data_IF_213669940141
#
_entry.id   IF_213669940141
#
_cell.length_a   1.000
_cell.length_b   1.000
_cell.length_c   1.000
_cell.angle_alpha   90.00
_cell.angle_beta   90.00
_cell.angle_gamma   90.00
#
_symmetry.space_group_name_H-M   'P 1'
#
loop_
_entity.id
_entity.type
_entity.pdbx_description
1 polymer ?
#
# COMPACT_ATOMS: atom_id res chain seq x y z
N UNK A 1 -13.41 12.60 -69.19
CA UNK A 1 -14.20 11.80 -68.05
C UNK A 1 -14.45 12.71 -67.07
N UNK A 2 -15.76 12.45 -67.18
CA UNK A 2 -16.74 12.62 -65.61
C UNK A 2 -16.23 14.00 -65.20
N UNK A 3 -16.78 14.90 -65.13
CA UNK A 3 -18.06 16.11 -65.04
C UNK A 3 -18.02 16.61 -63.00
N UNK A 4 -18.10 17.76 -63.08
CA UNK A 4 -18.40 19.16 -63.16
C UNK A 4 -19.47 19.29 -62.12
N UNK A 5 -19.56 20.55 -61.18
CA UNK A 5 -20.67 20.66 -60.58
C UNK A 5 -21.01 21.04 -59.62
N UNK A 6 -20.70 22.32 -58.51
CA UNK A 6 -21.22 23.52 -57.68
C UNK A 6 -22.66 22.85 -56.87
N UNK A 7 -22.82 23.86 -55.54
CA UNK A 7 -23.63 24.33 -55.15
C UNK A 7 -24.56 23.62 -53.81
N UNK A 8 -24.38 23.90 -52.48
CA UNK A 8 -25.59 24.45 -52.21
C UNK A 8 -26.54 23.57 -51.86
N UNK A 9 -27.51 23.20 -50.48
CA UNK A 9 -28.41 23.60 -49.81
C UNK A 9 -28.93 23.45 -48.64
N UNK A 10 -29.23 24.06 -47.87
CA UNK A 10 -29.45 24.03 -46.28
C UNK A 10 -30.95 23.47 -46.44
N UNK A 11 -31.22 21.95 -45.63
CA UNK A 11 -32.22 21.50 -44.81
C UNK A 11 -32.49 21.51 -43.80
N UNK A 12 -33.09 21.90 -42.87
CA UNK A 12 -33.75 22.00 -41.55
C UNK A 12 -34.88 20.82 -42.04
N UNK A 13 -34.55 19.63 -40.96
CA UNK A 13 -35.71 18.92 -40.51
C UNK A 13 -35.62 18.98 -39.05
N UNK A 14 -36.53 19.07 -38.72
CA UNK A 14 -37.37 19.46 -37.17
C UNK A 14 -37.96 17.66 -36.97
N UNK A 15 -37.93 17.64 -35.55
CA UNK A 15 -38.86 17.25 -34.68
C UNK A 15 -38.87 15.78 -34.50
N UNK A 16 -38.57 15.02 -33.12
CA UNK A 16 -38.44 13.99 -32.25
C UNK A 16 -37.29 14.28 -31.30
N UNK A 17 -37.60 13.91 -29.93
CA UNK A 17 -36.81 14.27 -29.12
C UNK A 17 -36.11 12.90 -28.59
N UNK A 18 -34.87 12.67 -29.37
CA UNK A 18 -34.18 11.65 -28.56
C UNK A 18 -33.19 12.43 -27.16
N UNK A 19 -33.93 11.55 -26.25
CA UNK A 19 -33.19 11.56 -25.07
C UNK A 19 -31.28 11.63 -24.96
N UNK A 20 -30.79 12.71 -25.08
CA UNK A 20 -29.40 12.78 -25.06
C UNK A 20 -29.17 12.06 -23.56
N UNK A 21 -28.22 10.98 -24.21
CA UNK A 21 -27.56 9.94 -23.64
C UNK A 21 -26.11 10.62 -23.25
N UNK A 22 -26.36 11.65 -21.78
CA UNK A 22 -25.58 12.08 -20.96
C UNK A 22 -23.83 11.60 -21.27
N UNK A 23 -22.85 11.90 -21.59
CA UNK A 23 -21.72 11.71 -21.59
C UNK A 23 -21.47 12.52 -20.05
N UNK A 24 -21.40 11.41 -19.03
CA UNK A 24 -20.66 11.75 -18.31
C UNK A 24 -19.18 12.02 -18.59
N UNK A 25 -18.61 12.86 -18.24
CA UNK A 25 -17.32 13.30 -18.05
C UNK A 25 -16.67 12.53 -16.39
N UNK A 26 -16.23 11.13 -16.66
CA UNK A 26 -15.81 10.67 -15.37
C UNK A 26 -14.48 11.79 -14.82
N UNK A 27 -14.66 12.12 -13.67
CA UNK A 27 -14.05 13.05 -12.70
C UNK A 27 -12.96 12.18 -12.66
N UNK A 28 -11.52 13.04 -12.68
CA UNK A 28 -10.03 12.54 -11.86
C UNK A 28 -10.21 12.31 -10.46
N UNK A 29 -9.80 11.42 -10.31
CA UNK A 29 -9.40 10.72 -8.81
C UNK A 29 -9.23 11.90 -7.65
N UNK A 30 -8.43 12.87 -8.56
CA UNK A 30 -8.32 13.91 -7.57
C UNK A 30 -9.72 14.95 -7.16
N UNK A 31 -10.47 14.77 -8.32
CA UNK A 31 -11.78 15.76 -8.17
C UNK A 31 -12.70 14.51 -7.40
N UNK A 32 -12.46 13.53 -7.51
CA UNK A 32 -13.49 12.42 -6.79
C UNK A 32 -12.95 12.79 -5.34
N UNK A 33 -11.87 12.74 -4.80
CA UNK A 33 -10.67 13.14 -3.43
C UNK A 33 -11.77 14.28 -3.00
N UNK A 34 -11.57 15.43 -4.15
CA UNK A 34 -12.38 16.75 -4.10
C UNK A 34 -14.04 16.84 -3.62
N UNK A 35 -14.67 15.88 -4.44
CA UNK A 35 -15.64 15.34 -4.39
C UNK A 35 -16.34 14.50 -3.15
N UNK A 36 -15.37 13.94 -2.99
CA UNK A 36 -15.89 12.42 -1.64
C UNK A 36 -16.23 13.42 -0.56
N UNK A 37 -14.98 14.37 -0.16
CA UNK A 37 -14.91 15.30 0.55
C UNK A 37 -15.93 16.33 1.02
N UNK A 38 -16.31 17.05 -0.18
CA UNK A 38 -16.65 18.17 -0.85
C UNK A 38 -18.67 17.77 -1.04
N UNK A 39 -18.63 17.04 -1.83
CA UNK A 39 -20.21 17.03 -2.35
C UNK A 39 -20.71 15.51 -2.65
N UNK A 40 -19.81 14.32 -2.26
CA UNK A 40 -20.32 12.85 -2.24
C UNK A 40 -21.55 12.67 -0.59
N UNK A 41 -22.02 13.19 0.15
CA UNK A 41 -22.63 13.11 1.53
C UNK A 41 -22.64 14.82 2.04
N UNK A 42 -23.74 14.96 2.59
CA UNK A 42 -24.16 16.55 3.48
C UNK A 42 -24.04 16.61 4.53
N UNK A 43 -24.00 15.51 5.33
CA UNK A 43 -23.52 15.41 6.98
C UNK A 43 -22.40 14.32 7.22
N UNK A 44 -23.49 13.08 6.99
CA UNK A 44 -22.02 12.07 7.12
C UNK A 44 -22.49 10.66 6.28
N UNK A 45 -20.94 9.87 6.20
CA UNK A 45 -21.38 8.91 5.66
C UNK A 45 -20.22 7.68 6.49
N UNK A 46 -20.72 6.54 6.39
CA UNK A 46 -20.35 4.94 6.79
C UNK A 46 -20.22 4.64 5.92
N UNK A 47 -19.06 3.71 5.49
CA UNK A 47 -18.46 2.61 4.65
C UNK A 47 -17.74 1.62 5.35
N UNK A 48 -16.89 1.45 4.67
CA UNK A 48 -15.90 0.32 4.21
C UNK A 48 -15.48 -0.63 3.53
N UNK A 49 -14.21 -1.84 4.00
CA UNK A 49 -14.10 -2.62 2.85
C UNK A 49 -13.99 -3.77 3.86
N UNK A 50 -13.06 -4.86 3.36
CA UNK A 50 -13.17 -6.04 3.78
C UNK A 50 -12.96 -7.62 2.91
N UNK A 51 -11.83 -8.44 3.38
CA UNK A 51 -11.52 -9.51 2.53
C UNK A 51 -11.64 -10.93 3.13
N UNK A 52 -11.59 -11.53 2.25
CA UNK A 52 -11.43 -12.95 2.96
C UNK A 52 -10.57 -14.03 2.33
N UNK A 53 -9.79 -14.70 2.45
CA UNK A 53 -8.86 -14.85 1.44
C UNK A 53 -8.16 -16.29 2.02
N UNK A 54 -8.23 -17.20 1.19
CA UNK A 54 -7.39 -18.96 0.80
C UNK A 54 -6.38 -19.05 0.02
N UNK A 55 -5.57 -19.53 0.83
CA UNK A 55 -4.09 -19.89 0.45
C UNK A 55 -3.48 -21.30 0.12
N UNK A 56 -2.98 -21.69 -0.90
CA UNK A 56 -2.51 -23.16 -0.93
C UNK A 56 -1.11 -23.12 -1.66
N UNK A 57 0.43 -22.98 -0.40
CA UNK A 57 1.25 -23.32 -0.75
C UNK A 57 1.89 -24.50 -0.95
N UNK A 58 2.85 -24.42 -1.40
CA UNK A 58 4.34 -25.41 -1.63
C UNK A 58 5.42 -25.60 -1.01
N UNK A 59 5.42 -24.44 0.15
CA UNK A 59 6.71 -24.42 1.01
C UNK A 59 6.56 -23.81 2.71
N UNK A 60 7.16 -24.27 2.69
CA UNK A 60 7.22 -24.25 4.75
C UNK A 60 6.65 -23.16 5.35
N UNK A 61 7.00 -22.93 6.42
CA UNK A 61 7.06 -21.39 7.43
C UNK A 61 7.43 -20.58 7.48
N UNK A 62 9.41 -21.27 7.49
CA UNK A 62 10.53 -20.43 7.39
C UNK A 62 11.13 -20.65 6.41
N UNK A 63 11.36 -19.71 5.85
CA UNK A 63 12.73 -19.10 4.54
C UNK A 63 14.02 -19.20 5.06
N UNK A 64 14.46 -18.89 6.23
CA UNK A 64 15.83 -19.06 6.87
C UNK A 64 16.33 -19.75 8.17
N UNK A 65 15.43 -20.52 8.67
CA UNK A 65 15.83 -22.04 9.40
C UNK A 65 15.87 -23.38 8.71
N UNK A 66 16.90 -24.42 8.87
CA UNK A 66 16.56 -25.59 9.02
C UNK A 66 17.61 -25.99 7.74
N UNK A 67 17.25 -25.44 6.52
CA UNK A 67 17.93 -26.19 5.51
C UNK A 67 19.00 -25.34 4.73
N UNK A 68 19.64 -25.99 3.93
CA UNK A 68 20.81 -25.14 2.90
C UNK A 68 20.16 -24.57 2.08
N UNK A 69 18.99 -24.95 1.47
CA UNK A 69 18.14 -24.62 0.27
C UNK A 69 16.92 -23.91 0.55
N UNK A 70 16.82 -22.82 1.65
CA UNK A 70 15.89 -21.82 1.79
C UNK A 70 14.55 -22.73 1.99
N UNK A 71 13.82 -22.41 2.05
CA UNK A 71 12.31 -22.65 2.59
C UNK A 71 12.53 -24.40 2.04
N UNK A 72 11.64 -25.36 3.11
CA UNK A 72 11.52 -26.31 3.25
C UNK A 72 10.14 -26.91 1.90
N UNK A 73 10.36 -27.53 1.12
CA UNK A 73 9.03 -28.06 0.67
C UNK A 73 8.02 -28.82 1.44
N UNK A 74 7.32 -28.01 1.28
CA UNK A 74 5.57 -28.23 2.19
C UNK A 74 4.58 -28.30 1.28
N UNK A 75 3.67 -29.09 1.84
CA UNK A 75 2.17 -28.04 1.76
C UNK A 75 1.46 -28.16 2.67
N UNK A 76 0.88 -26.63 2.25
CA UNK A 76 0.66 -25.80 3.83
C UNK A 76 -0.93 -24.86 2.93
N UNK A 77 -1.85 -24.90 3.76
CA UNK A 77 -2.73 -24.25 3.21
C UNK A 77 -3.25 -23.16 4.16
N UNK A 78 -4.09 -22.10 4.28
CA UNK A 78 -4.43 -21.33 4.82
C UNK A 78 -5.38 -20.46 4.68
N UNK A 79 -6.28 -20.29 5.61
CA UNK A 79 -7.85 -19.66 5.55
C UNK A 79 -7.45 -18.01 6.65
N UNK A 80 -7.71 -17.23 5.96
CA UNK A 80 -7.47 -16.08 7.17
C UNK A 80 -8.83 -14.88 6.79
N UNK A 81 -8.65 -13.95 7.33
CA UNK A 81 -9.42 -12.88 7.41
C UNK A 81 -8.70 -11.86 7.29
N UNK A 82 -8.12 -11.32 6.61
CA UNK A 82 -6.74 -10.30 6.43
C UNK A 82 -7.35 -8.99 7.41
N UNK A 83 -8.59 -8.36 6.75
CA UNK A 83 -8.91 -7.14 7.21
C UNK A 83 -10.31 -7.04 7.03
N UNK A 84 -11.24 -6.30 7.84
CA UNK A 84 -12.74 -5.43 7.87
C UNK A 84 -12.61 -4.39 8.55
N UNK A 85 -12.74 -3.36 8.00
CA UNK A 85 -12.57 -2.17 8.01
C UNK A 85 -14.19 -1.68 7.87
N UNK A 86 -14.03 -0.58 9.07
CA UNK A 86 -15.17 0.05 9.43
C UNK A 86 -14.82 1.91 8.56
N UNK A 87 -14.98 2.57 7.99
CA UNK A 87 -14.80 3.85 7.82
C UNK A 87 -15.95 4.81 8.29
N UNK A 88 -15.99 5.86 8.75
CA UNK A 88 -16.98 7.62 8.98
C UNK A 88 -16.23 8.56 8.87
N UNK A 89 -17.22 9.10 8.49
CA UNK A 89 -16.75 10.88 7.60
C UNK A 89 -17.90 11.81 8.61
N UNK A 90 -18.00 12.84 9.63
CA UNK A 90 -18.63 13.29 9.47
C UNK A 90 -18.09 15.07 9.03
N UNK A 91 -19.14 15.78 8.64
CA UNK A 91 -19.09 17.62 8.51
C UNK A 91 -19.34 18.10 9.57
N UNK A 92 -18.65 18.46 10.61
CA UNK A 92 -19.31 19.45 11.61
C UNK A 92 -20.07 20.75 10.66
N UNK A 93 -19.33 21.33 9.67
CA UNK A 93 -20.07 22.11 8.98
C UNK A 93 -18.93 22.05 7.24
N UNK A 94 -19.75 23.34 6.46
CA UNK A 94 -18.79 23.28 5.27
C UNK A 94 -17.18 23.20 5.28
N UNK A 95 -16.38 23.10 6.69
CA UNK A 95 -15.20 23.54 6.32
C UNK A 95 -14.32 22.42 7.31
N UNK A 96 -15.40 21.69 7.84
CA UNK A 96 -14.58 20.73 9.04
C UNK A 96 -14.86 19.75 9.25
N UNK A 97 -14.22 18.54 8.79
CA UNK A 97 -14.44 17.61 8.64
C UNK A 97 -13.97 16.67 10.13
N UNK A 98 -14.33 15.56 9.87
CA UNK A 98 -14.08 14.15 11.12
C UNK A 98 -14.39 13.23 9.77
N UNK A 99 -12.85 12.34 9.94
CA UNK A 99 -12.53 11.21 9.42
C UNK A 99 -12.31 10.22 10.20
N UNK A 100 -12.76 9.07 10.23
CA UNK A 100 -12.42 8.11 10.82
C UNK A 100 -12.11 6.37 10.49
N UNK A 101 -11.73 5.66 10.51
CA UNK A 101 -11.01 4.22 10.17
C UNK A 101 -10.74 3.37 11.27
N UNK A 102 -11.63 2.26 11.68
CA UNK A 102 -11.20 1.31 12.38
C UNK A 102 -10.99 -0.33 11.60
N UNK A 103 -10.08 -0.46 11.50
CA UNK A 103 -9.39 -1.95 11.27
C UNK A 103 -9.60 -2.99 12.65
N UNK A 104 -10.12 -4.15 11.80
CA UNK A 104 -10.03 -5.72 12.63
C UNK A 104 -9.48 -6.57 11.97
N UNK A 105 -8.16 -6.53 12.17
CA UNK A 105 -7.52 -7.93 11.72
C UNK A 105 -7.09 -9.27 12.44
N UNK A 106 -7.46 -10.17 11.23
CA UNK A 106 -7.27 -11.68 11.78
C UNK A 106 -8.73 -12.05 12.96
N UNK A 107 -9.71 -10.94 12.73
CA UNK A 107 -11.00 -11.38 13.52
C UNK A 107 -10.94 -10.49 14.53
N UNK A 108 -10.16 -9.27 14.79
CA UNK A 108 -10.53 -8.63 15.92
C UNK A 108 -9.18 -9.10 16.92
N UNK A 109 -9.42 -8.89 18.56
CA UNK A 109 -8.77 -9.11 19.56
C UNK A 109 -8.12 -10.34 19.68
N UNK A 110 -7.17 -10.88 19.99
CA UNK A 110 -6.80 -12.10 20.22
C UNK A 110 -5.08 -12.05 20.48
N UNK A 111 -4.75 -13.02 21.54
CA UNK A 111 -3.46 -13.86 21.28
C UNK A 111 -2.97 -14.76 20.93
N UNK A 112 -2.08 -14.29 19.95
CA UNK A 112 -1.42 -15.74 19.65
C UNK A 112 -0.24 -16.18 19.84
N UNK A 113 -0.49 -17.09 20.28
CA UNK A 113 1.43 -18.00 20.44
C UNK A 113 1.83 -18.78 19.19
N UNK A 114 2.79 -18.01 18.28
CA UNK A 114 3.29 -18.27 17.36
C UNK A 114 4.92 -19.01 17.42
N UNK A 115 5.22 -19.74 16.62
CA UNK A 115 6.89 -19.51 16.12
C UNK A 115 7.32 -18.86 15.73
N UNK A 116 8.02 -17.87 16.60
CA UNK A 116 9.08 -16.77 15.49
C UNK A 116 9.69 -17.72 14.46
N UNK A 117 9.71 -17.33 13.38
CA UNK A 117 9.80 -17.56 12.33
C UNK A 117 11.13 -17.42 11.73
N UNK A 118 12.01 -16.62 12.59
CA UNK A 118 12.98 -15.90 12.62
C UNK A 118 14.27 -17.72 12.85
N UNK A 119 15.79 -17.41 12.95
CA UNK A 119 16.42 -18.42 12.79
C UNK A 119 16.50 -18.85 14.07
N UNK A 120 16.56 -18.33 15.38
CA UNK A 120 16.49 -18.90 16.22
C UNK A 120 15.11 -19.90 16.71
N UNK A 121 13.71 -19.69 16.30
CA UNK A 121 12.56 -20.78 16.36
C UNK A 121 12.51 -20.63 17.65
N UNK A 122 12.43 -19.73 18.26
CA UNK A 122 11.58 -19.63 19.57
C UNK A 122 10.08 -19.31 19.67
N UNK A 123 9.36 -19.80 20.55
CA UNK A 123 8.24 -19.44 21.16
C UNK A 123 7.47 -18.05 21.55
N UNK A 124 7.12 -17.43 20.40
CA UNK A 124 6.57 -15.82 21.06
C UNK A 124 4.99 -15.73 21.19
N UNK A 125 4.98 -15.33 22.23
CA UNK A 125 3.50 -14.63 22.31
C UNK A 125 3.56 -13.19 21.54
N UNK A 126 2.73 -13.49 20.14
CA UNK A 126 2.65 -12.40 19.27
C UNK A 126 1.60 -11.77 19.71
N UNK A 127 0.93 -10.49 19.65
CA UNK A 127 -0.28 -10.17 20.25
C UNK A 127 -1.23 -9.42 19.02
N UNK A 128 0.07 -9.02 17.64
CA UNK A 128 -0.41 -8.29 16.55
C UNK A 128 -1.04 -9.70 15.61
N UNK A 129 -0.61 -10.81 15.72
CA UNK A 129 -1.42 -11.61 15.00
C UNK A 129 -2.23 -12.77 15.97
N UNK A 130 -2.40 -12.88 16.82
CA UNK A 130 -3.74 -13.07 17.47
C UNK A 130 -5.35 -12.14 16.88
N UNK A 131 -5.48 -11.41 16.21
CA UNK A 131 -5.94 -10.69 15.86
C UNK A 131 -5.93 -9.19 16.56
N UNK A 132 -5.94 -8.11 15.77
CA UNK A 132 -5.90 -6.55 16.33
C UNK A 132 -6.96 -6.14 16.10
N UNK A 133 -7.42 -4.98 16.92
CA UNK A 133 -8.44 -3.69 16.42
C UNK A 133 -7.36 -2.03 16.38
N UNK A 134 -7.20 -1.71 15.23
CA UNK A 134 -6.49 -0.63 15.00
C UNK A 134 -6.91 0.46 14.79
N UNK A 135 -6.90 1.89 14.66
CA UNK A 135 -7.23 3.41 14.49
C UNK A 135 -6.65 3.01 12.99
N UNK A 136 -6.93 2.78 12.16
CA UNK A 136 -6.13 3.27 10.97
C UNK A 136 -5.99 4.92 10.11
N UNK A 137 -7.06 5.42 10.59
CA UNK A 137 -7.04 6.95 10.48
C UNK A 137 -8.34 7.48 11.36
N UNK A 138 -7.67 8.58 12.04
CA UNK A 138 -8.37 9.41 13.08
C UNK A 138 -8.01 10.88 12.77
N UNK A 139 -8.85 11.77 12.15
CA UNK A 139 -8.41 12.99 12.28
C UNK A 139 -9.44 14.23 11.95
N UNK A 140 -8.70 15.51 12.17
CA UNK A 140 -9.54 16.63 11.70
C UNK A 140 -8.61 17.77 10.50
N UNK A 141 -10.14 17.56 9.48
CA UNK A 141 -10.02 17.69 8.53
C UNK A 141 -10.42 19.44 8.73
N UNK A 142 -8.93 20.38 8.09
CA UNK A 142 -9.92 21.87 7.91
C UNK A 142 -9.90 22.62 5.95
N UNK A 143 -11.16 22.60 5.53
CA UNK A 143 -10.71 22.76 3.99
C UNK A 143 -10.63 24.57 4.08
N UNK A 144 -9.37 24.87 3.60
CA UNK A 144 -9.26 26.38 3.67
C UNK A 144 -9.34 26.84 1.98
N UNK A 145 -8.48 25.96 1.17
CA UNK A 145 -8.34 26.69 -0.29
C UNK A 145 -8.62 25.59 -1.15
N UNK A 146 -8.74 25.34 -1.89
CA UNK A 146 -8.58 24.23 -3.21
C UNK A 146 -6.98 23.50 -3.00
N UNK A 147 -6.05 24.58 -3.30
CA UNK A 147 -4.90 24.54 -3.37
C UNK A 147 -4.47 24.12 -1.77
N UNK A 148 -4.66 24.79 -0.53
CA UNK A 148 -4.47 24.54 0.62
C UNK A 148 -5.29 24.34 1.18
N UNK A 149 -4.68 22.96 2.26
CA UNK A 149 -5.72 22.28 3.48
C UNK A 149 -5.01 21.81 4.28
N UNK A 150 -5.42 21.39 5.49
CA UNK A 150 -4.33 20.87 6.44
C UNK A 150 -5.18 19.88 7.08
N UNK A 151 -4.97 18.81 7.77
CA UNK A 151 -5.07 18.32 8.25
C UNK A 151 -4.51 17.47 9.48
N UNK A 152 -4.99 17.03 10.59
CA UNK A 152 -4.08 16.87 11.75
C UNK A 152 -5.11 15.67 12.94
N UNK A 153 -3.85 15.05 13.06
CA UNK A 153 -4.64 13.09 13.76
C UNK A 153 -3.77 11.96 13.68
N UNK A 154 -4.48 10.80 12.89
CA UNK A 154 -3.75 9.52 12.61
C UNK A 154 -3.93 9.34 11.51
N UNK A 155 -2.93 9.60 10.60
CA UNK A 155 -2.81 9.21 8.95
C UNK A 155 -2.20 8.69 7.84
N UNK A 156 -2.45 7.97 7.08
CA UNK A 156 -2.03 7.57 6.27
C UNK A 156 -0.86 7.86 5.50
N UNK A 157 0.20 7.64 5.28
CA UNK A 157 1.51 8.18 5.22
C UNK A 157 1.77 7.61 3.71
N UNK A 158 1.79 8.87 2.48
CA UNK A 158 1.29 8.05 1.24
C UNK A 158 2.65 7.72 0.75
N UNK A 159 3.53 6.99 1.38
CA UNK A 159 4.69 6.07 0.64
C UNK A 159 4.29 5.47 -0.34
N UNK A 160 5.32 5.08 -1.32
CA UNK A 160 4.50 3.71 -2.79
C UNK A 160 3.29 3.50 -2.66
N UNK A 161 3.21 3.11 -3.90
CA UNK A 161 1.97 3.03 -4.88
C UNK A 161 0.86 2.27 -3.59
N UNK A 162 1.38 1.39 -3.11
CA UNK A 162 0.49 0.36 -2.22
C UNK A 162 -0.51 1.16 -0.92
N UNK A 163 0.30 2.22 -0.38
CA UNK A 163 -0.58 2.59 0.82
C UNK A 163 -0.93 3.74 0.60
N UNK A 164 -1.06 4.58 -0.85
CA UNK A 164 -2.02 5.76 -1.35
C UNK A 164 -3.16 4.79 -1.84
N UNK A 165 -3.39 3.33 -2.05
CA UNK A 165 -4.38 2.71 -2.57
C UNK A 165 -4.42 1.37 -1.92
N UNK A 166 -4.11 1.20 -0.91
CA UNK A 166 -4.23 -0.09 0.13
C UNK A 166 -5.62 -0.54 0.25
N UNK A 167 -6.79 -0.23 -0.60
CA UNK A 167 -8.28 -1.27 -0.33
C UNK A 167 -8.13 -2.42 -1.48
N UNK A 168 -8.43 -3.48 -0.96
CA UNK A 168 -8.78 -4.55 -1.93
C UNK A 168 -8.72 -4.46 -3.24
N UNK A 169 -9.51 -3.68 -3.85
CA UNK A 169 -9.96 -3.89 -5.10
C UNK A 169 -8.98 -2.94 -5.94
N UNK A 170 -8.27 -2.22 -5.51
CA UNK A 170 -7.03 -1.17 -5.97
C UNK A 170 -5.90 -2.21 -6.40
N UNK A 171 -5.55 -3.01 -6.05
CA UNK A 171 -4.39 -3.93 -6.66
C UNK A 171 -5.19 -5.37 -7.21
N UNK A 172 -4.45 -6.03 -8.31
CA UNK A 172 -4.88 -7.11 -8.82
C UNK A 172 -4.76 -8.72 -8.31
N UNK A 173 -3.65 -8.69 -7.36
CA UNK A 173 -3.82 -10.24 -6.79
C UNK A 173 -4.81 -10.03 -5.57
N UNK A 174 -4.36 -11.25 -5.20
CA UNK A 174 -5.67 -11.91 -4.10
C UNK A 174 -5.21 -10.80 -2.54
N UNK A 175 -3.81 -10.83 -2.19
CA UNK A 175 -3.19 -10.02 -1.05
C UNK A 175 -2.44 -8.57 -1.86
N UNK A 176 -2.24 -7.56 -0.86
CA UNK A 176 -1.31 -6.49 -1.41
C UNK A 176 0.48 -6.84 -2.13
N UNK A 177 0.67 -6.05 -3.09
CA UNK A 177 1.90 -6.71 -3.68
C UNK A 177 2.95 -6.39 -2.36
N UNK A 178 3.33 -7.47 -2.55
CA UNK A 178 4.50 -8.20 -1.71
C UNK A 178 5.92 -7.30 -2.10
N UNK A 179 6.31 -6.48 -2.62
CA UNK A 179 7.30 -5.85 -2.69
C UNK A 179 7.63 -4.93 -2.12
N UNK A 180 6.51 -3.68 -2.04
CA UNK A 180 6.36 -2.81 -0.97
C UNK A 180 6.18 -3.54 0.43
N UNK A 181 5.22 -4.02 1.01
CA UNK A 181 4.95 -4.81 1.89
C UNK A 181 6.10 -5.29 2.52
N UNK A 182 6.58 -6.04 2.34
CA UNK A 182 7.90 -6.47 2.80
C UNK A 182 9.09 -5.81 3.09
N UNK A 183 9.23 -4.33 2.87
CA UNK A 183 10.12 -3.54 2.90
C UNK A 183 9.59 -2.33 3.71
N UNK A 184 8.40 -1.51 3.56
CA UNK A 184 7.96 -0.70 4.30
C UNK A 184 6.66 -1.19 5.13
N UNK A 185 6.43 -0.74 6.49
CA UNK A 185 4.59 -0.83 6.55
C UNK A 185 3.69 -0.55 5.88
N UNK A 186 2.67 -1.31 5.62
CA UNK A 186 1.70 -1.64 4.60
C UNK A 186 0.58 -1.01 5.39
N UNK A 187 -0.14 -0.34 5.15
CA UNK A 187 -1.49 0.37 6.00
C UNK A 187 -0.78 1.68 6.42
N UNK A 188 0.22 2.11 5.80
CA UNK A 188 1.07 2.86 7.18
C UNK A 188 0.85 4.29 7.12
N UNK A 189 0.13 4.38 8.89
CA UNK A 189 -0.37 5.49 9.36
C UNK A 189 0.55 5.79 10.57
N UNK A 190 0.75 7.39 10.99
CA UNK A 190 1.77 7.65 11.84
C UNK A 190 0.90 9.02 12.27
N UNK A 191 0.90 9.70 13.51
CA UNK A 191 0.60 10.47 14.04
C UNK A 191 0.97 12.08 13.88
N UNK A 192 0.21 12.82 13.40
CA UNK A 192 0.49 14.49 12.77
C UNK A 192 0.00 15.26 12.26
N UNK A 193 0.52 15.85 11.43
CA UNK A 193 0.45 17.16 10.85
C UNK A 193 0.05 16.95 8.87
N UNK A 194 -0.65 17.07 8.83
CA UNK A 194 -0.36 16.95 7.29
C UNK A 194 -1.10 18.67 6.43
N UNK A 195 -0.28 18.81 5.37
CA UNK A 195 -0.58 20.47 4.34
C UNK A 195 -0.81 19.37 3.15
N UNK A 196 -2.13 19.85 2.47
CA UNK A 196 -2.60 19.13 1.23
C UNK A 196 -3.37 19.97 0.61
N UNK A 197 -3.01 19.91 -1.28
CA UNK A 197 -3.71 20.63 -2.29
C UNK A 197 -4.01 20.15 -3.60
N UNK A 198 -4.64 20.91 -4.22
CA UNK A 198 -5.00 20.48 -6.03
C UNK A 198 -4.47 21.63 -6.44
N UNK A 199 -3.32 22.03 -7.57
CA UNK A 199 -3.14 23.07 -7.76
C UNK A 199 -2.79 22.95 -9.92
N UNK A 200 -2.79 24.13 -10.74
CA UNK A 200 -2.92 23.66 -11.70
C UNK A 200 -4.42 23.32 -12.22
N UNK A 201 -4.59 22.98 -13.31
CA UNK A 201 -6.14 22.73 -14.21
C UNK A 201 -6.12 21.86 -15.11
N UNK A 202 -6.85 21.12 -15.64
CA UNK A 202 -6.82 20.22 -16.77
C UNK A 202 -5.82 19.65 -17.07
N UNK A 203 -4.59 19.75 -18.14
CA UNK A 203 -3.21 18.95 -18.50
C UNK A 203 -2.27 19.22 -17.67
N UNK A 204 -2.51 20.24 -16.91
CA UNK A 204 -1.37 20.51 -15.59
C UNK A 204 -1.82 20.31 -14.23
N UNK A 205 -2.82 19.32 -14.13
CA UNK A 205 -3.03 19.18 -12.67
C UNK A 205 -2.31 18.24 -11.64
N UNK A 206 -2.09 18.97 -10.71
CA UNK A 206 -1.24 18.62 -9.41
C UNK A 206 -1.76 18.10 -8.21
N UNK A 207 -1.78 16.91 -7.72
CA UNK A 207 -1.80 17.09 -6.53
C UNK A 207 -0.73 16.71 -5.56
N UNK A 208 -0.50 17.44 -4.10
CA UNK A 208 0.43 17.73 -3.35
C UNK A 208 -0.13 17.41 -1.58
N UNK A 209 0.92 16.13 -0.79
CA UNK A 209 1.11 16.16 0.41
C UNK A 209 2.16 16.30 1.02
N UNK A 210 1.82 17.06 2.03
CA UNK A 210 3.22 16.94 2.91
C UNK A 210 2.81 17.22 4.16
N UNK A 211 3.88 16.08 4.93
CA UNK A 211 3.10 15.66 6.50
C UNK A 211 4.31 15.95 7.49
N UNK A 212 3.96 16.14 8.68
CA UNK A 212 5.28 16.11 9.95
C UNK A 212 4.50 14.60 10.56
N UNK A 213 4.76 13.56 11.09
CA UNK A 213 4.52 12.32 11.69
C UNK A 213 5.78 12.34 12.81
N UNK A 214 5.23 11.17 13.42
CA UNK A 214 5.93 10.39 15.00
C UNK A 214 6.92 9.97 14.10
N UNK A 215 6.58 9.35 12.73
CA UNK A 215 7.81 8.38 12.20
C UNK A 215 8.17 6.92 12.97
N UNK A 216 9.30 6.63 11.94
CA UNK A 216 9.79 4.99 12.47
C UNK A 216 10.54 4.79 13.58
N UNK A 217 10.42 3.72 14.34
CA UNK A 217 11.18 3.40 15.71
C UNK A 217 12.04 1.96 15.06
N UNK A 218 13.63 2.42 15.23
CA UNK A 218 14.49 1.66 14.48
C UNK A 218 14.77 0.42 15.38
N UNK A 219 13.91 0.34 16.61
CA UNK A 219 13.82 -0.84 17.18
C UNK A 219 12.96 -2.35 16.46
N UNK A 220 12.16 -1.98 15.72
CA UNK A 220 11.68 -2.80 14.36
C UNK A 220 12.46 -2.90 13.00
N UNK A 221 13.55 -2.73 13.19
CA UNK A 221 14.41 -2.30 11.95
C UNK A 221 15.35 -3.80 12.10
N UNK A 222 15.23 -4.63 11.11
CA UNK A 222 15.55 -6.06 11.13
C UNK A 222 16.08 -6.12 9.20
N UNK A 223 17.05 -7.80 9.83
CA UNK A 223 17.30 -8.32 8.43
C UNK A 223 16.42 -8.63 7.35
N UNK A 224 15.19 -8.79 7.69
CA UNK A 224 14.27 -9.69 6.62
C UNK A 224 13.22 -8.44 6.16
N UNK A 225 13.12 -7.55 6.95
CA UNK A 225 11.88 -6.41 6.36
C UNK A 225 11.96 -5.38 6.31
N UNK A 226 13.80 -5.05 6.60
CA UNK A 226 14.29 -3.57 6.70
C UNK A 226 13.51 -2.95 7.59
N UNK A 227 12.65 -1.96 6.95
CA UNK A 227 12.01 -0.52 8.23
C UNK A 227 10.90 -1.13 8.34
N UNK A 228 10.05 -1.96 7.69
CA UNK A 228 8.28 -2.07 7.95
C UNK A 228 8.12 -2.50 9.21
N UNK A 229 9.02 -3.48 10.03
CA UNK A 229 8.67 -3.91 11.17
C UNK A 229 8.98 -2.56 12.61
N UNK A 230 9.45 -1.33 12.06
CA UNK A 230 9.36 -0.27 12.99
C UNK A 230 8.23 0.81 12.91
N UNK A 231 7.02 0.58 12.64
CA UNK A 231 5.66 1.22 12.16
C UNK A 231 5.45 1.11 14.31
N UNK A 232 4.84 2.35 14.69
CA UNK A 232 5.19 2.40 16.36
C UNK A 232 3.30 2.07 16.69
N UNK A 233 3.28 1.68 18.02
CA UNK A 233 2.06 1.05 18.41
C UNK A 233 1.97 0.39 19.49
N UNK A 234 3.21 -0.78 19.40
CA UNK A 234 3.17 -1.96 20.29
C UNK A 234 2.66 -1.13 22.05
N UNK A 235 3.75 0.25 21.46
CA UNK A 235 3.19 1.13 23.26
C UNK A 235 1.68 1.72 23.32
N UNK A 236 1.88 2.08 24.50
CA UNK A 236 0.86 3.15 24.87
C UNK A 236 1.00 4.35 24.10
N UNK A 237 1.99 4.93 23.65
CA UNK A 237 2.21 6.10 23.24
C UNK A 237 3.26 5.84 22.40
N UNK A 238 3.43 6.64 21.15
CA UNK A 238 4.38 6.55 20.10
C UNK A 238 5.59 7.50 20.63
N UNK A 239 6.57 7.29 20.32
CA UNK A 239 8.14 8.18 20.35
C UNK A 239 7.81 9.38 19.22
N UNK A 240 8.40 10.55 19.69
CA UNK A 240 8.11 11.14 18.54
C UNK A 240 9.84 12.46 19.18
N UNK A 241 10.30 11.92 19.35
CA UNK A 241 11.74 12.46 19.73
C UNK A 241 12.35 13.47 18.52
N UNK A 242 12.45 12.32 17.42
CA UNK A 242 12.62 12.91 16.08
C UNK A 242 11.29 12.05 14.98
N UNK A 243 10.92 13.82 14.71
CA UNK A 243 9.87 13.75 13.41
C UNK A 243 10.16 13.28 12.20
N UNK A 244 9.20 12.37 11.65
CA UNK A 244 9.42 12.63 9.91
C UNK A 244 8.60 13.12 9.14
N UNK A 245 9.33 13.62 8.18
CA UNK A 245 8.89 14.85 6.97
C UNK A 245 8.70 13.76 5.88
N UNK A 246 7.02 13.84 4.98
CA UNK A 246 7.06 13.19 3.96
C UNK A 246 6.39 14.32 3.21
N UNK A 247 7.01 13.90 1.87
CA UNK A 247 6.13 14.73 1.01
C UNK A 247 5.92 13.92 -0.54
N UNK A 248 4.87 14.31 -0.99
CA UNK A 248 4.06 13.65 -2.37
C UNK A 248 3.74 14.40 -3.51
N UNK A 249 3.87 14.30 -4.29
CA UNK A 249 3.18 15.10 -5.57
C UNK A 249 2.95 13.99 -6.63
N UNK A 250 1.63 13.86 -7.00
CA UNK A 250 0.46 13.37 -7.87
C UNK A 250 0.52 14.90 -9.05
N UNK A 251 0.78 13.96 -10.44
CA UNK A 251 0.61 14.56 -11.62
C UNK A 251 -0.67 13.73 -11.88
N UNK A 252 -1.74 14.82 -12.71
CA UNK A 252 -3.16 14.03 -12.84
C UNK A 252 -3.64 14.42 -14.42
N UNK A 253 -2.26 15.25 -14.69
CA UNK A 253 -3.18 16.17 -16.31
C UNK A 253 -3.76 15.14 -17.71
N UNK A 254 -3.34 13.78 -17.71
CA UNK A 254 -3.70 12.79 -18.29
C UNK A 254 -5.07 12.06 -18.31
N UNK A 255 -6.05 11.98 -19.28
CA UNK A 255 -6.82 10.94 -18.31
C UNK A 255 -6.72 9.68 -17.99
N UNK A 256 -6.97 9.38 -17.17
CA UNK A 256 -6.80 7.28 -16.66
C UNK A 256 -5.04 7.79 -16.50
N UNK A 257 -4.27 8.63 -16.79
CA UNK A 257 -2.64 8.18 -16.18
C UNK A 257 -2.79 9.51 -14.75
N UNK A 258 -2.78 8.89 -13.82
CA UNK A 258 -1.70 9.14 -12.46
C UNK A 258 0.00 9.08 -12.73
N UNK A 259 0.77 10.19 -12.18
CA UNK A 259 2.13 9.66 -11.95
C UNK A 259 2.66 10.36 -11.01
N UNK A 260 2.61 9.39 -9.73
CA UNK A 260 3.26 9.50 -8.23
C UNK A 260 4.77 9.53 -7.98
N UNK A 261 5.37 10.88 -7.23
CA UNK A 261 6.28 10.03 -6.58
C UNK A 261 6.36 11.01 -4.71
N UNK A 262 7.01 10.14 -3.81
CA UNK A 262 7.25 10.39 -2.05
C UNK A 262 8.77 10.43 -2.24
N UNK A 263 8.81 11.26 -0.85
CA UNK A 263 9.56 10.86 -0.07
C UNK A 263 9.50 11.06 1.27
N UNK A 264 10.27 10.26 1.88
CA UNK A 264 10.20 9.84 3.73
C UNK A 264 11.41 10.20 4.02
N UNK A 265 11.68 10.83 4.55
CA UNK A 265 13.15 11.24 5.68
C UNK A 265 12.55 11.67 7.48
N UNK A 266 13.44 10.98 8.14
CA UNK A 266 13.60 11.24 9.29
C UNK A 266 15.03 11.06 9.97
N UNK A 267 15.67 12.33 10.69
CA UNK A 267 17.10 12.90 10.58
C UNK A 267 17.58 11.74 11.77
N UNK A 268 16.58 11.49 12.86
CA UNK A 268 17.11 10.25 13.88
C UNK A 268 16.34 9.16 14.13
N UNK A 269 16.06 7.97 13.37
CA UNK A 269 15.17 7.07 13.78
C UNK A 269 15.42 6.94 15.23
N UNK A 270 16.98 6.56 15.77
CA UNK A 270 17.23 6.29 17.12
C UNK A 270 16.66 6.57 18.30
N UNK A 271 16.62 7.88 17.73
CA UNK A 271 15.98 8.90 18.72
C UNK A 271 14.40 8.14 19.37
N UNK A 272 14.04 8.05 18.16
CA UNK A 272 12.24 7.38 18.36
C UNK A 272 12.44 5.81 19.25
N UNK A 273 13.52 5.42 19.47
CA UNK A 273 13.79 4.02 19.98
C UNK A 273 13.60 4.10 21.27
N UNK A 274 12.50 2.64 21.99
CA UNK A 274 12.08 2.86 23.39
C UNK A 274 12.88 2.90 24.47
N UNK A 275 14.20 1.81 23.58
CA UNK A 275 15.72 1.90 24.24
C UNK A 275 16.85 2.64 24.14
N UNK A 276 15.98 4.22 24.40
CA UNK A 276 16.77 5.35 24.01
C UNK A 276 18.37 5.31 24.88
N UNK A 277 18.65 4.31 25.84
CA UNK A 277 20.03 4.73 26.70
C UNK A 277 20.82 3.84 25.61
N UNK A 278 20.29 2.54 24.70
CA UNK A 278 21.09 2.08 24.09
C UNK A 278 21.38 2.67 22.87
N UNK A 279 20.37 3.22 21.94
CA UNK A 279 20.13 3.58 20.66
C UNK A 279 21.06 5.27 20.64
N UNK A 280 20.67 5.96 21.54
CA UNK A 280 21.81 6.95 21.73
C UNK A 280 23.26 7.09 21.64
N UNK A 281 24.16 5.65 21.95
CA UNK A 281 25.45 5.54 21.58
C UNK A 281 25.91 5.55 20.15
N UNK A 282 24.30 5.54 19.02
CA UNK A 282 24.96 5.30 17.91
C UNK A 282 25.55 7.06 17.55
N UNK A 283 24.91 8.05 18.63
CA UNK A 283 25.24 9.57 17.95
C UNK A 283 23.57 10.17 17.42
N UNK A 284 23.57 11.24 17.07
CA UNK A 284 22.86 12.13 16.08
C UNK A 284 23.16 11.52 14.78
N UNK A 285 21.80 11.85 13.61
CA UNK A 285 21.79 11.37 12.29
C UNK A 285 22.03 10.35 12.09
N UNK A 286 21.08 9.66 13.03
CA UNK A 286 20.78 8.02 12.13
C UNK A 286 19.78 8.05 11.24
N UNK A 287 20.06 9.10 9.92
CA UNK A 287 19.07 9.37 8.65
C UNK A 287 18.51 8.04 7.99
N UNK A 288 16.86 8.27 7.82
CA UNK A 288 16.39 7.26 7.00
C UNK A 288 15.63 8.03 6.14
N UNK A 289 16.37 7.68 4.93
CA UNK A 289 15.29 7.97 3.46
C UNK A 289 15.25 6.89 2.72
N UNK A 290 13.32 7.19 2.30
CA UNK A 290 12.69 6.58 1.59
C UNK A 290 12.00 7.53 0.30
N UNK A 291 12.33 6.85 -0.71
CA UNK A 291 12.20 7.50 -1.72
C UNK A 291 11.10 6.40 -2.79
N UNK A 292 10.16 7.07 -3.20
CA UNK A 292 9.14 5.88 -3.95
C UNK A 292 8.84 6.71 -5.17
N UNK A 293 9.12 5.96 -6.75
CA UNK A 293 7.81 6.68 -7.72
C UNK A 293 6.84 5.56 -8.17
N UNK A 294 5.64 6.11 -8.86
CA UNK A 294 4.45 5.38 -8.71
C UNK A 294 3.94 5.96 -10.53
N UNK A 295 3.55 4.97 -11.21
CA UNK A 295 2.27 5.15 -12.31
C UNK A 295 0.84 4.18 -12.20
N UNK A 296 0.19 4.65 -12.55
CA UNK A 296 -0.93 4.09 -12.89
C UNK A 296 -2.11 4.62 -14.40
N UNK A 297 -2.13 3.70 -15.39
CA UNK A 297 -2.99 3.97 -16.49
C UNK A 297 -3.96 3.28 -16.00
N UNK A 298 -5.50 3.74 -16.08
CA UNK A 298 -6.30 3.29 -15.90
C UNK A 298 -7.59 3.35 -17.38
N UNK A 299 -7.92 2.90 -17.93
CA UNK A 299 -9.03 3.24 -19.08
C UNK A 299 -9.67 2.00 -19.17
N UNK A 300 -11.46 2.06 -20.10
CA UNK A 300 -12.25 1.13 -20.07
C UNK A 300 -11.66 -0.20 -20.61
N UNK A 301 -10.17 -0.26 -21.05
CA UNK A 301 -9.83 -1.71 -21.91
C UNK A 301 -8.76 -2.09 -20.79
N UNK A 302 -7.88 -1.07 -20.15
CA UNK A 302 -6.72 -1.59 -19.60
C UNK A 302 -6.33 -1.05 -18.82
N UNK A 303 -6.12 -1.92 -17.05
CA UNK A 303 -5.33 -0.82 -16.05
C UNK A 303 -3.73 -1.55 -16.41
N UNK A 304 -2.89 -0.61 -16.44
CA UNK A 304 -1.71 -1.02 -15.66
C UNK A 304 -0.73 0.21 -14.92
N UNK A 305 -0.05 -0.66 -13.76
CA UNK A 305 0.23 0.04 -12.68
C UNK A 305 2.40 -0.02 -12.67
N UNK A 306 3.03 0.57 -12.00
CA UNK A 306 4.11 0.63 -12.10
C UNK A 306 4.71 1.37 -10.71
N UNK A 307 5.62 0.57 -10.13
CA UNK A 307 6.55 1.43 -9.05
C UNK A 307 7.84 1.16 -8.57
N UNK A 308 8.19 1.68 -7.53
CA UNK A 308 9.68 1.50 -7.12
C UNK A 308 9.71 2.34 -5.85
N UNK A 309 10.32 1.57 -5.00
CA UNK A 309 10.98 1.94 -3.70
C UNK A 309 12.93 2.14 -3.66
N UNK A 310 13.20 3.21 -3.17
CA UNK A 310 14.52 3.14 -2.94
C UNK A 310 14.87 3.61 -1.16
N UNK A 311 15.32 2.73 -0.68
CA UNK A 311 15.82 2.96 0.91
C UNK A 311 17.27 3.25 0.94
N UNK A 312 17.35 4.43 2.04
CA UNK A 312 18.76 4.59 2.42
C UNK A 312 18.93 4.74 3.95
N UNK A 313 19.50 3.69 5.01
CA UNK A 313 19.21 3.98 6.29
C UNK A 313 20.93 4.47 6.49
N UNK A 314 21.09 5.51 6.93
CA UNK A 314 22.43 5.68 7.61
C UNK A 314 23.18 4.85 9.24
N UNK A 315 24.06 4.61 9.12
CA UNK A 315 24.48 3.87 10.98
C UNK A 315 23.86 2.25 10.75
N UNK A 316 23.34 1.64 9.59
CA UNK A 316 23.09 0.88 9.85
C UNK A 316 23.64 -0.58 10.12
N UNK A 317 25.05 -0.49 10.47
CA UNK A 317 25.83 -1.67 10.86
C UNK A 317 25.68 -0.90 12.24
N UNK A 318 25.63 0.33 13.13
CA UNK A 318 25.80 0.50 14.25
C UNK A 318 24.17 0.11 15.08
N UNK A 319 23.08 0.39 14.43
CA UNK A 319 22.14 -0.23 14.30
C UNK A 319 22.07 -1.52 14.82
N UNK A 320 22.80 -2.54 13.53
CA UNK A 320 22.50 -3.97 13.47
C UNK A 320 23.40 -4.78 14.98
N UNK A 321 24.42 -3.62 15.37
CA UNK A 321 25.34 -3.95 16.79
C UNK A 321 24.08 -3.86 17.56
N UNK A 322 23.19 -3.07 17.44
CA UNK A 322 22.36 -2.81 19.10
C UNK A 322 20.99 -3.62 18.82
N UNK A 323 20.73 -3.46 17.88
CA UNK A 323 19.96 -5.03 17.31
C UNK A 323 20.07 -6.34 18.11
N UNK A 324 21.07 -6.80 17.52
CA UNK A 324 21.36 -8.12 18.04
C UNK A 324 21.34 -8.42 19.55
N UNK A 325 21.64 -7.18 20.44
CA UNK A 325 22.00 -7.07 22.38
C UNK A 325 20.52 -7.00 22.78
N UNK A 326 19.68 -6.73 21.70
CA UNK A 326 18.01 -6.29 22.90
C UNK A 326 18.01 -7.89 23.22
N UNK A 327 17.13 -7.75 24.18
CA UNK A 327 16.63 -8.86 25.02
C UNK A 327 15.80 -10.16 24.04
N UNK A 328 15.85 -11.31 24.68
CA UNK A 328 14.98 -12.17 23.69
C UNK A 328 13.56 -11.91 24.14
N UNK A 329 13.26 -11.00 25.73
CA UNK A 329 12.02 -10.99 25.84
C UNK A 329 11.41 -9.83 25.36
N UNK A 330 12.02 -9.01 23.94
CA UNK A 330 11.62 -7.97 23.41
C UNK A 330 10.99 -7.92 22.56
N UNK A 331 9.66 -7.15 22.25
CA UNK A 331 8.63 -7.62 21.14
C UNK A 331 9.16 -7.53 19.81
N UNK A 332 10.82 -6.92 19.54
CA UNK A 332 11.23 -6.71 18.37
C UNK A 332 12.11 -7.76 18.00
N UNK A 333 12.17 -8.13 16.81
CA UNK A 333 12.97 -8.76 16.03
C UNK A 333 14.31 -8.33 16.63
N UNK A 334 15.15 -9.81 16.53
CA UNK A 334 16.99 -9.42 16.56
C UNK A 334 17.38 -9.61 15.70
N UNK A 335 17.18 -10.14 14.06
CA UNK A 335 17.47 -10.61 12.97
C UNK A 335 18.59 -9.34 12.17
N UNK A 336 20.07 -10.12 11.94
CA UNK A 336 20.82 -8.98 11.43
C UNK A 336 21.44 -9.51 10.63
N UNK A 337 22.52 -8.88 9.87
CA UNK A 337 22.59 -7.23 9.53
C UNK A 337 21.37 -6.56 9.35
N UNK A 338 20.78 -5.55 9.26
CA UNK A 338 20.07 -4.62 8.97
C UNK A 338 20.98 -3.61 7.70
N UNK A 339 20.33 -4.06 6.46
CA UNK A 339 20.74 -2.86 5.57
C UNK A 339 20.32 -2.16 5.36
N UNK A 340 22.18 -0.98 4.88
CA UNK A 340 22.24 0.35 4.85
C UNK A 340 20.75 1.00 3.39
N UNK A 341 20.96 -0.02 2.20
CA UNK A 341 20.04 0.30 1.23
C UNK A 341 19.18 -1.03 1.07
N UNK A 342 17.80 -1.11 0.79
CA UNK A 342 16.55 -1.58 0.47
C UNK A 342 16.07 -0.99 -0.94
N UNK A 343 15.16 -2.09 -2.02
CA UNK A 343 15.00 -1.87 -3.00
C UNK A 343 13.73 -2.57 -2.89
N UNK A 344 12.82 -2.11 -3.90
CA UNK A 344 11.51 -2.90 -4.31
C UNK A 344 11.04 -1.91 -6.02
N UNK A 345 10.62 -2.98 -6.87
CA UNK A 345 9.90 -2.49 -7.92
C UNK A 345 9.16 -3.33 -8.35
N UNK A 346 7.96 -3.01 -9.08
CA UNK A 346 7.28 -4.02 -10.04
C UNK A 346 6.18 -3.47 -10.87
N UNK A 347 5.43 -3.88 -11.37
CA UNK A 347 4.60 -3.70 -12.66
C UNK A 347 3.25 -4.46 -12.75
N UNK A 348 2.39 -3.97 -12.71
CA UNK A 348 0.86 -5.00 -13.39
C UNK A 348 0.28 -4.89 -14.56
N UNK A 349 -0.40 -5.23 -15.00
CA UNK A 349 -1.28 -5.33 -16.38
C UNK A 349 -2.23 -6.01 -16.41
N UNK A 350 -3.54 -5.62 -16.99
CA UNK A 350 -4.93 -6.33 -17.02
C UNK A 350 -5.99 -6.00 -17.57
N UNK A 351 -6.65 -6.74 -18.21
CA UNK A 351 -7.13 -6.31 -19.41
C UNK A 351 -8.87 -6.60 -19.32
N UNK A 352 -9.86 -5.52 -19.59
CA UNK A 352 -11.48 -5.64 -19.27
C UNK A 352 -11.81 -6.74 -20.35
N UNK A 353 -11.96 -7.97 -20.61
CA UNK A 353 -12.58 -8.86 -21.16
C UNK A 353 -14.03 -8.32 -21.49
N UNK A 354 -15.07 -7.88 -20.90
CA UNK A 354 -15.80 -7.59 -21.42
C UNK A 354 -15.80 -6.18 -22.46
N UNK A 355 -15.34 -5.16 -22.24
CA UNK A 355 -14.63 -3.90 -22.76
C UNK A 355 -13.75 -4.28 -24.25
N UNK A 356 -13.10 -5.44 -23.89
CA UNK A 356 -12.51 -6.24 -25.44
C UNK A 356 -13.70 -6.53 -26.47
N UNK A 357 -14.47 -7.83 -25.46
CA UNK A 357 -15.88 -8.16 -26.38
C UNK A 357 -17.09 -6.94 -26.58
N UNK A 358 -16.24 -5.25 -27.06
CA UNK A 358 -17.49 -4.87 -27.23
C UNK A 358 -18.57 -4.17 -26.63
N UNK A 359 -17.90 -4.31 -25.08
CA UNK A 359 -19.16 -4.33 -24.46
C UNK A 359 -20.35 -4.88 -23.80
N UNK A 360 -20.35 -5.95 -24.27
CA UNK A 360 -21.92 -7.11 -24.36
C UNK A 360 -21.95 -7.51 -23.14
N UNK A 361 -23.65 -7.17 -23.13
CA UNK A 361 -23.75 -7.59 -21.27
C UNK A 361 -24.01 -8.77 -20.90
N UNK A 362 -23.48 -10.09 -21.69
CA UNK A 362 -23.36 -11.33 -21.86
C UNK A 362 -21.90 -11.52 -21.18
N UNK A 363 -20.98 -11.11 -21.32
CA UNK A 363 -19.79 -10.97 -20.86
C UNK A 363 -19.50 -10.35 -19.50
N UNK A 364 -19.11 -11.21 -18.16
CA UNK A 364 -19.15 -10.75 -16.97
C UNK A 364 -17.26 -9.83 -17.07
N UNK A 365 -17.71 -9.07 -16.25
CA UNK A 365 -16.50 -8.18 -16.13
C UNK A 365 -15.32 -8.85 -15.36
N UNK A 366 -14.18 -9.37 -16.47
CA UNK A 366 -13.28 -9.89 -15.61
C UNK A 366 -12.06 -9.28 -15.89
N UNK A 367 -11.06 -9.57 -15.14
CA UNK A 367 -9.81 -8.84 -15.51
C UNK A 367 -8.99 -9.97 -15.50
N UNK A 368 -8.28 -10.68 -16.05
CA UNK A 368 -6.82 -11.53 -16.62
C UNK A 368 -6.18 -10.26 -16.52
N UNK A 369 -5.05 -10.71 -15.60
CA UNK A 369 -3.37 -9.85 -15.34
C UNK A 369 -2.53 -10.88 -15.29
N UNK A 370 -1.26 -10.17 -15.48
CA UNK A 370 0.08 -10.16 -14.91
C UNK A 370 1.00 -9.36 -14.02
N UNK A 371 1.46 -9.50 -13.49
CA UNK A 371 2.45 -8.79 -12.36
C UNK A 371 3.53 -9.36 -12.21
N UNK A 372 4.64 -8.78 -11.98
CA UNK A 372 6.01 -8.95 -11.86
C UNK A 372 6.63 -8.26 -10.63
N UNK A 373 6.78 -8.74 -9.62
CA UNK A 373 7.66 -7.96 -8.58
C UNK A 373 9.11 -8.22 -8.41
N UNK A 374 9.66 -7.22 -7.76
CA UNK A 374 11.44 -7.46 -7.07
C UNK A 374 11.36 -6.82 -6.24
N UNK A 375 11.98 -7.20 -4.91
CA UNK A 375 12.21 -6.71 -3.63
C UNK A 375 13.10 -7.41 -3.05
N UNK A 376 14.68 -6.57 -2.28
CA UNK A 376 15.34 -6.94 -1.56
C UNK A 376 15.43 -6.10 -0.52
N UNK A 377 15.30 -6.13 0.54
CA UNK A 377 15.63 -5.49 2.22
C UNK A 377 16.96 -5.24 2.33
N UNK A 378 18.04 -6.58 1.63
CA UNK A 378 19.03 -6.79 2.35
C UNK A 378 19.90 -5.93 0.59
N UNK A 379 19.80 -5.09 0.00
CA UNK A 379 20.01 -4.56 -1.49
C UNK A 379 21.51 -4.06 -1.09
N UNK A 380 21.91 -3.61 -0.25
CA UNK A 380 23.45 -3.42 0.42
C UNK A 380 23.64 -3.04 1.69
N UNK A 381 24.47 -3.95 2.14
CA UNK A 381 24.45 -3.64 3.67
C UNK A 381 26.14 -2.69 3.81
N UNK A 382 26.35 -2.23 5.51
CA UNK A 382 27.55 -1.75 5.64
C UNK A 382 28.89 -2.21 5.69
N UNK A 383 29.70 -1.45 5.58
CA UNK A 383 30.83 -2.31 5.83
C UNK A 383 31.59 -3.29 5.42
N UNK A 384 31.57 -4.61 6.26
CA UNK A 384 31.49 -5.85 6.06
C UNK A 384 30.68 -6.75 6.41
N UNK A 385 29.52 -6.61 6.54
CA UNK A 385 28.60 -7.29 6.28
C UNK A 385 28.19 -7.84 5.19
N UNK A 386 27.39 -9.57 5.56
CA UNK A 386 27.13 -10.31 4.44
C UNK A 386 25.65 -10.18 4.21
N UNK A 387 25.23 -9.44 2.93
CA UNK A 387 23.78 -9.38 2.83
C UNK A 387 23.02 -11.39 3.04
N UNK A 388 22.32 -11.82 2.96
CA UNK A 388 21.27 -12.72 3.48
C UNK A 388 20.34 -13.10 1.73
N UNK A 389 21.18 -13.94 0.77
CA UNK A 389 20.43 -14.07 -0.70
C UNK A 389 19.29 -14.17 -0.18
N UNK A 390 18.37 -15.09 0.31
CA UNK A 390 17.06 -15.52 0.77
C UNK A 390 16.42 -14.45 0.96
N UNK A 391 17.03 -13.18 1.18
CA UNK A 391 15.92 -11.72 1.09
C UNK A 391 15.96 -11.46 -0.43
N UNK A 392 16.62 -11.78 -0.88
CA UNK A 392 16.72 -10.72 -2.13
C UNK A 392 14.89 -12.15 -3.29
N UNK A 393 14.24 -11.22 -3.61
CA UNK A 393 13.35 -12.48 -4.12
C UNK A 393 12.75 -11.55 -5.22
N UNK A 394 12.37 -12.24 -6.60
CA UNK A 394 11.84 -11.79 -7.72
C UNK A 394 10.29 -12.93 -7.99
N UNK A 395 9.35 -12.31 -8.12
CA UNK A 395 8.19 -12.89 -8.13
C UNK A 395 7.04 -12.94 -9.46
N UNK A 396 6.40 -13.70 -9.88
CA UNK A 396 5.21 -13.25 -11.23
C UNK A 396 4.07 -13.80 -10.27
N UNK A 397 3.34 -12.70 -10.61
CA UNK A 397 1.75 -13.23 -10.42
C UNK A 397 0.68 -13.48 -11.45
N UNK A 398 0.49 -14.09 -11.84
CA UNK A 398 -1.00 -14.65 -12.93
C UNK A 398 -2.80 -14.59 -12.36
N UNK A 399 -3.23 -14.18 -12.65
CA UNK A 399 -4.62 -14.40 -12.03
C UNK A 399 -5.64 -13.38 -12.74
N UNK A 400 -6.86 -14.01 -12.22
CA UNK A 400 -8.37 -13.48 -12.41
C UNK A 400 -9.26 -12.58 -11.68
N UNK A 401 -9.22 -11.30 -11.95
CA UNK A 401 -10.37 -10.52 -10.93
C UNK A 401 -11.95 -10.74 -11.59
N UNK A 402 -12.86 -11.11 -11.19
CA UNK A 402 -14.08 -10.94 -11.53
C UNK A 402 -15.00 -10.10 -10.59
N UNK A 403 -15.30 -9.01 -11.05
CA UNK A 403 -16.00 -8.33 -10.69
C UNK A 403 -17.97 -8.91 -10.97
N UNK A 404 -18.09 -9.28 -9.40
CA UNK A 404 -19.40 -9.82 -9.44
C UNK A 404 -20.26 -8.79 -9.26
N UNK A 405 -20.26 -7.62 -8.51
CA UNK A 405 -20.96 -5.98 -8.80
C UNK A 405 -19.49 -5.05 -8.74
N UNK A 406 -19.62 -3.49 -9.17
CA UNK A 406 -18.84 -2.69 -9.41
C UNK A 406 -17.31 -2.58 -7.92
N UNK A 407 -18.70 -2.79 -7.09
CA UNK A 407 -17.70 -3.03 -5.71
C UNK A 407 -16.90 -4.45 -4.90
N UNK A 408 -17.74 -4.93 -5.69
CA UNK A 408 -17.69 -6.31 -5.03
C UNK A 408 -16.76 -7.60 -5.86
N UNK A 409 -15.53 -8.60 -5.72
CA UNK A 409 -14.48 -8.70 -6.54
C UNK A 409 -14.30 -10.23 -5.70
N UNK A 410 -14.62 -11.13 -6.70
CA UNK A 410 -13.67 -12.79 -6.58
C UNK A 410 -12.42 -12.54 -7.06
N UNK A 411 -11.15 -13.03 -6.65
CA UNK A 411 -9.79 -13.04 -7.02
C UNK A 411 -9.71 -14.74 -7.40
N UNK A 412 -8.62 -14.97 -7.86
CA UNK A 412 -7.81 -16.11 -8.13
C UNK A 412 -6.83 -15.34 -8.81
N UNK A 413 -5.23 -16.13 -8.06
CA UNK A 413 -4.06 -16.35 -8.53
C UNK A 413 -3.46 -17.52 -8.31
N UNK A 414 -2.38 -17.16 -9.27
CA UNK A 414 -1.17 -18.25 -8.92
C UNK A 414 0.60 -17.17 -8.84
N UNK A 415 0.88 -17.62 -7.66
CA UNK A 415 2.31 -16.26 -7.49
C UNK A 415 3.42 -17.26 -7.68
N UNK A 416 4.67 -17.58 -8.39
CA UNK A 416 5.99 -17.95 -8.10
C UNK A 416 7.24 -17.29 -7.54
N UNK A 417 7.61 -17.25 -6.72
CA UNK A 417 9.02 -16.59 -6.63
C UNK A 417 10.30 -17.47 -6.13
N UNK A 418 10.91 -16.51 -7.35
CA UNK A 418 12.37 -17.06 -6.99
C UNK A 418 13.43 -16.63 -6.13
N UNK A 419 14.05 -17.35 -5.34
CA UNK A 419 15.01 -16.31 -3.73
C UNK A 419 15.80 -16.78 -4.54
N UNK A 420 16.83 -15.64 -3.79
CA UNK A 420 18.51 -16.12 -4.16
C UNK A 420 18.54 -15.72 -5.93
N UNK A 421 18.21 -15.57 -6.58
CA UNK A 421 18.30 -15.65 -8.01
C UNK A 421 18.23 -17.41 -8.54
N UNK A 422 17.29 -17.64 -7.57
CA UNK A 422 17.06 -19.31 -7.79
C UNK A 422 18.56 -19.85 -7.27
N UNK A 423 19.01 -19.89 -6.04
CA UNK A 423 20.03 -20.16 -5.52
C UNK A 423 19.39 -21.33 -4.62
N UNK A 424 17.99 -20.69 -4.08
CA UNK A 424 17.31 -21.36 -3.12
C UNK A 424 15.84 -21.85 -3.76
N UNK A 425 15.12 -22.65 -3.13
CA UNK A 425 13.85 -23.33 -3.74
C UNK A 425 12.93 -22.43 -3.87
N UNK A 426 12.10 -22.49 -5.13
CA UNK A 426 11.40 -21.36 -5.13
C UNK A 426 10.04 -21.50 -4.35
N UNK A 427 9.43 -20.73 -3.65
CA UNK A 427 7.61 -20.43 -3.16
C UNK A 427 6.50 -20.54 -4.30
N UNK A 428 6.24 -21.15 -4.32
CA UNK A 428 4.39 -21.32 -5.28
C UNK A 428 3.38 -21.37 -4.70
N UNK A 429 2.46 -20.16 -4.96
CA UNK A 429 1.35 -20.29 -4.26
C UNK A 429 0.16 -20.42 -5.08
N UNK A 430 -0.48 -20.92 -4.64
CA UNK A 430 -2.10 -20.11 -5.26
C UNK A 430 -3.10 -19.84 -4.53
N UNK A 431 -3.65 -18.76 -4.67
CA UNK A 431 -5.01 -18.10 -3.74
C UNK A 431 -6.31 -17.90 -4.27
N UNK A 432 -6.81 -17.41 -3.87
CA UNK A 432 -8.41 -17.34 -3.85
C UNK A 432 -8.98 -15.98 -2.63
N UNK A 433 -9.71 -14.95 -3.58
CA UNK A 433 -10.21 -13.99 -2.29
C UNK A 433 -11.35 -13.69 -2.58
N UNK A 434 -12.24 -13.44 -1.74
CA UNK A 434 -13.58 -12.17 -1.93
C UNK A 434 -12.99 -11.27 -1.22
N UNK A 435 -13.67 -9.53 -1.83
CA UNK A 435 -13.21 -8.38 -1.82
C UNK A 435 -14.00 -7.45 -1.90
N UNK A 436 -14.71 -6.41 -1.15
CA UNK A 436 -15.68 -5.67 -1.33
C UNK A 436 -15.10 -4.13 -0.65
N UNK A 437 -15.43 -3.23 -1.07
CA UNK A 437 -15.32 -1.67 -0.66
C UNK A 437 -16.64 -0.57 -0.99
N UNK A 438 -17.05 0.10 0.04
CA UNK A 438 -18.05 0.70 -0.25
C UNK A 438 -18.66 1.51 0.97
N UNK A 439 -19.57 3.06 0.13
CA UNK A 439 -20.35 3.61 1.45
C UNK A 439 -21.27 3.17 1.18
N UNK A 440 -21.96 2.93 2.28
CA UNK A 440 -23.48 1.61 2.64
C UNK A 440 -24.52 3.09 2.84
N UNK A 441 -23.99 3.87 3.44
CA UNK A 441 -24.68 4.71 4.46
C UNK A 441 -24.45 5.88 4.20
N UNK A 442 -25.35 7.15 4.04
CA UNK A 442 -24.70 8.54 3.53
C UNK A 442 -26.03 9.37 4.42
N UNK A 443 -25.61 10.28 4.75
CA UNK A 443 -26.85 11.88 4.69
C UNK A 443 -26.22 12.89 4.49
#
# INVERSE_FOLDING_TARGET
>A
MKRLANLLVLSLCAAGPLVAQESHSELSPAEQSEAIYASGYDKFRVGGYGEVLAKFMDYGINRFRGTSNGNAKDHRNEISIPRFVLAFDYKFNSKWILGAEIEFEAGGTGTAYEIENTENGEYETEVEKGGEVALEQFHITRLIHPAFNVRAGHLIVPVGLTNEHHEPINFFGTSRPEGETSIIPSTWHETGIEFFGTFGKEYTSFNYQAMVVAGLNANGFDRNNWVQGGKQGIFETDNFTSPAYVARLNYNGVPGLKVGGSVYYCNNVAANSDKLNEYSRIGDNVSLWIYSADAQYKNKYVTARANMIYGNLSHSDMLTQINATISGLSPYTRTTPIAKHAVSYGGEVGFNLRSICKDNPKVPVIYPFARYEYYNPQQEGAGRDVMDLRNKVSMWTAGLNWYALPNLVVKADYTTRKIGGGQYNSENEFSLAVAYVGWFWSK
#
